data_IF_773339292966
#
_entry.id   IF_773339292966
#
_cell.length_a   1.000
_cell.length_b   1.000
_cell.length_c   1.000
_cell.angle_alpha   90.00
_cell.angle_beta   90.00
_cell.angle_gamma   90.00
#
_symmetry.space_group_name_H-M   'P 1'
#
loop_
_entity.id
_entity.type
_entity.pdbx_description
1 polymer ?
#
# COMPACT_ATOMS: atom_id res chain seq x y z
N UNK A 1 2.20 -16.92 28.30
CA UNK A 1 2.02 -15.73 28.07
C UNK A 1 3.52 -15.77 27.45
N UNK A 2 3.81 -16.56 25.80
CA UNK A 2 4.72 -16.43 25.35
C UNK A 2 5.29 -15.65 24.05
N UNK A 3 6.02 -14.53 24.55
CA UNK A 3 6.53 -13.83 23.50
C UNK A 3 7.31 -14.48 22.52
N UNK A 4 6.66 -14.56 21.49
CA UNK A 4 7.78 -15.20 20.67
C UNK A 4 8.73 -14.43 19.92
N UNK A 5 10.41 -15.08 19.81
CA UNK A 5 11.29 -14.08 19.94
C UNK A 5 11.87 -14.48 18.23
N UNK A 6 11.02 -14.69 17.32
CA UNK A 6 11.18 -14.30 15.82
C UNK A 6 10.74 -12.58 15.64
N UNK A 7 10.03 -11.85 16.25
CA UNK A 7 9.37 -10.68 16.21
C UNK A 7 10.68 -9.85 15.90
N UNK A 8 11.95 -10.13 17.09
CA UNK A 8 13.12 -8.83 17.20
C UNK A 8 14.26 -8.96 16.45
N UNK A 9 14.51 -10.29 15.58
CA UNK A 9 15.19 -10.29 14.41
C UNK A 9 15.02 -9.47 13.21
N UNK A 10 13.88 -9.13 12.68
CA UNK A 10 13.68 -8.37 11.56
C UNK A 10 14.15 -7.09 11.71
N UNK A 11 13.54 -6.69 13.12
CA UNK A 11 13.78 -5.16 13.98
C UNK A 11 15.55 -5.00 13.68
N UNK A 12 16.00 -5.97 14.21
CA UNK A 12 17.64 -5.73 14.78
C UNK A 12 18.56 -5.69 13.50
N UNK A 13 17.92 -6.51 12.47
CA UNK A 13 18.79 -6.68 10.88
C UNK A 13 18.36 -5.27 9.92
N UNK A 14 17.75 -4.30 10.40
CA UNK A 14 17.62 -3.08 9.80
C UNK A 14 18.30 -2.06 10.42
N UNK A 15 17.98 -2.40 11.61
CA UNK A 15 19.42 -0.89 12.14
C UNK A 15 20.63 -1.68 12.44
N UNK A 16 21.33 -3.07 12.42
CA UNK A 16 22.44 -3.28 12.73
C UNK A 16 23.76 -3.32 11.04
N UNK A 17 22.77 -3.00 9.84
CA UNK A 17 23.45 -2.89 8.56
C UNK A 17 23.68 -1.48 8.42
N UNK A 18 23.15 -0.16 9.38
CA UNK A 18 23.93 0.81 8.92
C UNK A 18 24.98 1.44 9.74
N UNK A 19 25.16 0.97 10.72
CA UNK A 19 26.38 1.22 11.73
C UNK A 19 27.96 0.58 11.13
N UNK A 20 27.88 -0.30 9.92
CA UNK A 20 28.96 -1.01 9.49
C UNK A 20 29.25 -0.40 8.34
N UNK A 21 28.88 0.45 7.74
CA UNK A 21 28.93 0.90 6.11
C UNK A 21 30.06 2.32 6.35
N UNK A 22 29.98 2.92 7.37
CA UNK A 22 30.57 4.20 7.81
C UNK A 22 31.80 4.16 8.32
N UNK A 23 33.07 3.58 7.46
CA UNK A 23 34.83 3.83 7.31
C UNK A 23 34.82 5.01 6.01
N UNK A 24 35.76 6.22 6.59
CA UNK A 24 35.88 7.21 5.33
C UNK A 24 37.28 6.70 4.97
N UNK A 25 37.16 6.34 3.52
CA UNK A 25 38.31 6.50 2.97
C UNK A 25 38.92 7.34 2.58
N UNK A 26 39.65 7.84 2.94
CA UNK A 26 40.55 8.98 2.56
C UNK A 26 41.51 8.48 1.35
N UNK A 27 41.75 9.99 0.28
CA UNK A 27 42.52 9.20 -0.71
C UNK A 27 42.25 10.62 -1.45
N UNK A 28 43.16 11.35 -1.77
CA UNK A 28 43.76 12.78 -2.35
C UNK A 28 43.11 12.90 -3.29
N UNK A 29 43.62 14.25 -2.91
CA UNK A 29 43.29 15.81 -4.41
C UNK A 29 44.83 15.32 -5.30
N UNK A 30 43.99 15.44 -6.45
CA UNK A 30 45.01 16.34 -8.24
C UNK A 30 43.81 17.41 -8.22
N UNK A 31 44.68 18.72 -8.38
CA UNK A 31 43.60 19.85 -9.14
C UNK A 31 44.33 19.61 -10.63
N UNK A 32 43.75 19.86 -11.61
CA UNK A 32 44.22 20.70 -12.77
C UNK A 32 42.86 20.58 -13.97
N UNK A 33 43.06 21.87 -13.97
CA UNK A 33 42.37 22.47 -15.38
C UNK A 33 41.07 21.87 -16.02
N UNK A 34 40.29 23.41 -16.27
CA UNK A 34 40.08 23.82 -17.04
C UNK A 34 39.05 22.90 -18.32
N UNK A 35 38.24 23.29 -18.45
CA UNK A 35 37.13 23.45 -19.35
C UNK A 35 36.05 22.55 -20.29
N UNK A 36 35.00 23.45 -19.88
CA UNK A 36 33.77 23.07 -21.70
C UNK A 36 32.90 22.01 -20.64
N UNK A 37 31.75 22.78 -19.88
CA UNK A 37 30.10 22.26 -20.45
C UNK A 37 29.81 21.06 -21.09
N UNK A 38 29.79 19.98 -20.02
CA UNK A 38 27.88 19.13 -19.85
C UNK A 38 27.96 19.11 -18.32
N UNK A 39 26.58 19.52 -18.11
CA UNK A 39 25.76 19.30 -17.21
C UNK A 39 25.68 17.39 -16.71
N UNK A 40 26.49 16.84 -17.00
CA UNK A 40 26.30 15.25 -16.08
C UNK A 40 24.75 15.20 -15.80
N UNK A 41 23.70 15.04 -16.31
CA UNK A 41 22.47 14.66 -15.98
C UNK A 41 23.19 12.87 -14.96
N UNK A 42 23.05 13.61 -13.64
CA UNK A 42 23.07 12.46 -12.74
C UNK A 42 21.57 12.03 -12.80
N UNK A 43 21.60 10.47 -13.63
CA UNK A 43 20.37 9.71 -13.64
C UNK A 43 20.87 9.06 -12.30
N UNK A 44 20.11 9.35 -10.76
CA UNK A 44 19.51 8.74 -9.87
C UNK A 44 18.82 7.88 -10.61
N UNK A 45 18.73 6.54 -10.29
CA UNK A 45 17.29 5.56 -9.84
C UNK A 45 16.83 5.92 -8.71
N UNK A 46 15.69 6.16 -9.39
CA UNK A 46 14.52 6.38 -8.21
C UNK A 46 13.76 5.23 -7.50
N UNK A 47 13.23 4.62 -6.64
CA UNK A 47 12.85 3.97 -5.52
C UNK A 47 11.35 4.06 -6.36
N UNK A 48 10.80 2.62 -5.89
CA UNK A 48 9.82 1.94 -6.71
C UNK A 48 8.33 2.90 -6.40
N UNK A 49 7.50 3.03 -7.46
CA UNK A 49 6.42 3.89 -7.95
C UNK A 49 5.17 3.33 -6.27
N UNK A 50 5.79 2.34 -5.75
CA UNK A 50 4.77 2.53 -4.48
C UNK A 50 5.47 3.39 -2.94
N UNK A 51 6.42 3.74 -2.80
CA UNK A 51 7.11 4.60 -2.22
C UNK A 51 6.91 5.74 -2.68
N UNK A 52 5.67 6.32 -2.40
CA UNK A 52 5.40 7.76 -2.81
C UNK A 52 6.11 8.40 -1.87
N UNK A 53 6.70 9.43 -2.05
CA UNK A 53 7.90 10.53 -1.17
C UNK A 53 9.04 10.56 -0.99
N UNK A 54 9.64 9.83 -1.90
CA UNK A 54 10.82 9.80 -2.30
C UNK A 54 11.28 10.83 -3.56
N UNK A 55 9.98 11.50 -4.35
CA UNK A 55 10.59 12.45 -4.76
C UNK A 55 10.96 13.80 -4.78
N UNK A 56 11.97 14.32 -5.40
CA UNK A 56 12.22 15.38 -4.93
C UNK A 56 12.04 16.32 -6.02
N UNK A 57 11.06 17.21 -5.24
CA UNK A 57 10.39 18.03 -6.31
C UNK A 57 11.14 19.83 -5.87
N UNK A 58 11.86 20.14 -7.10
CA UNK A 58 11.68 21.64 -6.74
C UNK A 58 10.78 22.51 -6.61
N UNK A 59 10.96 23.51 -6.17
CA UNK A 59 9.76 24.76 -5.68
C UNK A 59 8.91 24.93 -7.04
N UNK A 60 8.04 24.73 -6.88
CA UNK A 60 6.97 24.93 -7.99
C UNK A 60 6.49 23.63 -8.62
N UNK A 61 7.65 22.99 -9.26
CA UNK A 61 7.58 22.01 -10.10
C UNK A 61 6.21 20.86 -9.27
N UNK A 62 5.57 20.30 -10.13
CA UNK A 62 4.15 19.60 -9.98
C UNK A 62 4.67 18.53 -10.37
N UNK A 63 4.04 17.32 -9.99
CA UNK A 63 3.30 15.75 -10.81
C UNK A 63 2.80 15.34 -10.32
N UNK A 64 1.95 14.61 -11.42
CA UNK A 64 0.45 14.35 -11.43
C UNK A 64 1.07 12.67 -11.92
N UNK A 65 -0.02 11.94 -10.81
CA UNK A 65 -0.02 10.66 -11.52
C UNK A 65 -1.36 9.61 -11.09
N UNK A 66 -1.84 8.95 -12.28
CA UNK A 66 -2.65 8.38 -12.04
C UNK A 66 -2.63 6.75 -12.18
N UNK A 67 -2.86 5.91 -11.69
CA UNK A 67 -2.97 4.46 -10.94
C UNK A 67 -4.37 3.82 -11.31
N UNK A 68 -4.34 2.67 -12.19
CA UNK A 68 -5.20 1.96 -12.18
C UNK A 68 -4.39 0.51 -10.96
N UNK A 69 -5.38 -0.03 -10.31
CA UNK A 69 -5.33 -1.45 -9.70
C UNK A 69 -5.71 -2.53 -9.35
N UNK A 70 -5.72 -3.62 -10.00
CA UNK A 70 -6.30 -5.17 -9.73
C UNK A 70 -6.23 -5.72 -8.72
N UNK A 71 -7.17 -6.00 -7.80
CA UNK A 71 -6.51 -7.24 -6.77
C UNK A 71 -7.90 -8.21 -6.46
N UNK A 72 -7.06 -9.30 -6.56
CA UNK A 72 -7.50 -10.90 -6.63
C UNK A 72 -7.67 -11.30 -5.34
N UNK A 73 -8.44 -11.86 -4.49
CA UNK A 73 -8.42 -12.47 -3.20
C UNK A 73 -9.19 -13.53 -2.88
N UNK A 74 -8.76 -14.70 -2.25
CA UNK A 74 -9.22 -15.88 -1.94
C UNK A 74 -9.47 -16.74 -2.72
N UNK A 75 -10.15 -18.02 -3.87
CA UNK A 75 -10.42 -19.34 -4.21
C UNK A 75 -9.21 -20.24 -3.00
N UNK A 76 -7.79 -20.12 -3.94
CA UNK A 76 -7.02 -21.18 -3.12
C UNK A 76 -6.48 -20.11 -1.86
N UNK A 77 -6.38 -19.08 -1.83
CA UNK A 77 -6.07 -18.78 -0.63
C UNK A 77 -6.85 -17.56 0.49
N UNK A 78 -8.15 -18.48 1.14
CA UNK A 78 -8.86 -18.49 2.10
C UNK A 78 -8.12 -18.93 3.21
N UNK A 79 -7.49 -18.46 4.55
CA UNK A 79 -6.92 -18.71 5.66
C UNK A 79 -7.19 -18.59 7.15
N UNK A 80 -6.55 -19.35 7.94
CA UNK A 80 -7.28 -19.19 9.25
C UNK A 80 -5.84 -19.54 10.22
N UNK A 81 -5.74 -18.43 10.41
CA UNK A 81 -4.10 -18.48 10.74
C UNK A 81 -3.21 -18.50 10.07
N UNK A 82 -2.20 -19.24 9.72
CA UNK A 82 -1.13 -19.79 8.70
C UNK A 82 -1.47 -20.59 7.95
N UNK A 83 -2.88 -21.33 8.22
CA UNK A 83 -3.42 -22.55 7.38
C UNK A 83 -4.46 -22.00 6.38
N UNK A 84 -4.28 -22.58 5.17
CA UNK A 84 -5.59 -22.55 4.15
C UNK A 84 -6.99 -23.36 4.61
N UNK A 85 -8.25 -22.72 4.41
CA UNK A 85 -9.16 -23.51 5.36
C UNK A 85 -9.98 -23.73 4.03
N UNK A 86 -10.82 -24.85 3.65
CA UNK A 86 -11.65 -24.93 2.48
C UNK A 86 -13.50 -24.15 2.81
N UNK A 87 -13.95 -23.98 1.73
CA UNK A 87 -15.02 -23.57 2.07
C UNK A 87 -15.82 -24.33 2.86
N UNK A 88 -16.03 -25.45 2.58
CA UNK A 88 -16.84 -26.33 3.61
C UNK A 88 -16.78 -26.32 4.76
N UNK A 89 -14.94 -26.18 5.12
CA UNK A 89 -14.33 -26.37 6.42
C UNK A 89 -15.06 -24.93 7.72
N UNK A 90 -15.32 -24.13 6.71
CA UNK A 90 -16.07 -22.62 7.13
C UNK A 90 -17.45 -22.55 7.39
N UNK A 91 -18.21 -23.37 6.13
CA UNK A 91 -19.45 -23.27 6.70
C UNK A 91 -19.96 -24.65 7.39
N UNK A 92 -18.87 -25.05 8.22
CA UNK A 92 -19.65 -25.64 9.30
C UNK A 92 -20.04 -24.55 10.68
N UNK A 93 -19.25 -23.64 10.35
CA UNK A 93 -19.50 -22.68 11.95
C UNK A 93 -20.36 -21.53 11.26
N UNK A 94 -20.09 -21.38 10.10
CA UNK A 94 -21.04 -20.27 9.54
C UNK A 94 -21.97 -20.85 8.18
N UNK A 95 -23.23 -19.97 8.10
CA UNK A 95 -24.58 -20.38 7.00
C UNK A 95 -23.73 -19.22 5.60
N UNK A 96 -22.90 -18.48 5.78
CA UNK A 96 -22.22 -17.68 4.28
C UNK A 96 -20.62 -17.96 4.43
N UNK A 97 -20.20 -17.70 3.51
CA UNK A 97 -18.58 -17.67 3.63
C UNK A 97 -18.41 -17.02 2.19
N UNK A 98 -17.56 -15.62 2.16
CA UNK A 98 -16.90 -15.23 0.94
C UNK A 98 -15.85 -16.34 0.36
N UNK A 99 -15.79 -16.36 -0.77
CA UNK A 99 -14.84 -17.45 -1.69
C UNK A 99 -14.16 -16.72 -2.37
N UNK A 100 -14.23 -15.62 -2.95
CA UNK A 100 -13.77 -14.86 -3.50
C UNK A 100 -14.16 -13.35 -4.14
N UNK A 101 -12.85 -12.22 -3.93
CA UNK A 101 -13.06 -11.12 -3.88
C UNK A 101 -12.34 -10.40 -4.74
N UNK A 102 -13.35 -9.66 -5.84
CA UNK A 102 -12.31 -8.67 -7.03
C UNK A 102 -12.30 -7.45 -6.41
N UNK A 103 -11.17 -6.17 -6.46
CA UNK A 103 -11.40 -4.87 -6.26
C UNK A 103 -10.33 -4.60 -7.44
N UNK A 104 -11.03 -3.13 -7.72
CA UNK A 104 -10.45 -2.29 -8.59
C UNK A 104 -10.62 -0.79 -8.11
N UNK A 105 -9.81 -0.58 -8.68
CA UNK A 105 -9.18 0.73 -7.82
C UNK A 105 -8.46 2.28 -8.71
N UNK A 106 -8.76 3.26 -9.09
CA UNK A 106 -8.69 4.31 -9.97
C UNK A 106 -8.04 5.09 -9.03
N UNK A 107 -6.76 5.32 -9.14
CA UNK A 107 -6.38 6.43 -7.93
C UNK A 107 -5.67 7.49 -8.90
N UNK A 108 -6.28 9.07 -8.60
CA UNK A 108 -5.46 10.29 -9.15
C UNK A 108 -4.58 10.62 -8.04
N UNK A 109 -3.61 10.89 -8.02
CA UNK A 109 -2.89 12.11 -6.93
C UNK A 109 -1.57 12.93 -7.78
N UNK A 110 -1.12 13.48 -6.92
CA UNK A 110 -0.16 14.66 -7.39
C UNK A 110 0.53 15.34 -5.88
N UNK A 111 1.51 15.84 -6.41
CA UNK A 111 2.75 16.51 -5.82
C UNK A 111 2.84 17.90 -6.02
N UNK A 112 3.14 19.11 -5.13
CA UNK A 112 3.74 20.07 -5.99
C UNK A 112 4.87 20.23 -4.49
N UNK A 113 6.12 20.77 -5.07
CA UNK A 113 7.32 21.33 -4.54
C UNK A 113 7.20 22.51 -3.88
N UNK A 114 7.49 22.19 -2.57
CA UNK A 114 7.56 23.55 -1.55
C UNK A 114 9.06 24.01 -1.56
N UNK A 115 8.99 25.34 -0.93
CA UNK A 115 10.61 25.61 -0.38
C UNK A 115 10.94 24.70 0.75
N UNK A 116 12.43 24.56 0.58
CA UNK A 116 12.86 23.81 1.99
C UNK A 116 12.41 22.66 1.81
N UNK A 117 12.55 21.99 0.64
CA UNK A 117 12.88 20.51 0.63
C UNK A 117 11.48 19.27 0.67
N UNK A 118 9.98 20.38 0.80
CA UNK A 118 9.15 20.11 1.37
C UNK A 118 8.33 19.92 0.18
N UNK A 119 7.31 18.40 0.01
CA UNK A 119 6.17 18.99 -1.44
C UNK A 119 4.82 18.41 -0.35
N UNK A 120 3.92 19.03 -0.60
CA UNK A 120 2.53 18.88 -0.38
C UNK A 120 1.44 17.93 -1.19
N UNK A 121 0.75 16.77 -0.97
CA UNK A 121 0.68 15.49 -1.63
C UNK A 121 -0.84 15.24 -1.46
N UNK A 122 -1.91 14.74 -2.61
CA UNK A 122 -3.04 14.59 -2.46
C UNK A 122 -3.22 12.95 -2.67
N UNK A 123 -3.92 12.42 -2.73
CA UNK A 123 -4.56 10.91 -3.43
C UNK A 123 -5.92 10.76 -3.19
N UNK A 124 -6.83 10.31 -4.21
CA UNK A 124 -7.96 9.91 -4.04
C UNK A 124 -7.79 8.72 -5.01
N UNK A 125 -8.65 8.15 -4.16
CA UNK A 125 -8.93 6.48 -4.81
C UNK A 125 -10.85 6.24 -4.82
N UNK A 126 -10.80 5.82 -6.34
CA UNK A 126 -12.21 5.17 -6.98
C UNK A 126 -12.01 3.75 -6.90
N UNK A 127 -13.04 2.92 -5.87
CA UNK A 127 -12.95 1.53 -5.58
C UNK A 127 -14.49 1.23 -6.04
N UNK A 128 -13.81 0.01 -6.95
CA UNK A 128 -15.12 -1.13 -7.07
C UNK A 128 -14.67 -2.47 -6.41
N UNK A 129 -15.70 -2.69 -5.61
CA UNK A 129 -15.55 -4.37 -5.11
C UNK A 129 -16.46 -5.34 -5.41
N UNK A 130 -16.29 -6.58 -6.29
CA UNK A 130 -17.17 -7.38 -6.06
C UNK A 130 -16.98 -8.93 -5.35
N UNK A 131 -17.54 -9.55 -4.71
CA UNK A 131 -17.42 -10.60 -3.46
C UNK A 131 -18.26 -11.46 -4.02
N UNK A 132 -17.37 -12.37 -4.09
CA UNK A 132 -18.96 -14.10 -4.27
C UNK A 132 -18.98 -14.65 -2.76
N UNK A 133 -20.18 -15.49 -2.57
CA UNK A 133 -19.97 -15.76 -1.56
C UNK A 133 -21.07 -17.31 -1.83
N UNK A 134 -20.43 -18.17 -1.07
CA UNK A 134 -21.00 -19.57 -0.83
C UNK A 134 -21.70 -20.04 0.30
N UNK A 135 -23.15 -20.54 0.29
CA UNK A 135 -24.13 -20.47 1.57
C UNK A 135 -24.14 -22.22 1.64
N UNK A 136 -24.49 -22.70 2.95
CA UNK A 136 -24.45 -23.98 3.39
C UNK A 136 -25.42 -24.62 3.25
N UNK A 137 -26.72 -23.71 2.37
CA UNK A 137 -27.91 -24.72 2.00
C UNK A 137 -27.29 -24.61 0.24
N UNK A 138 -26.50 -24.57 0.02
CA UNK A 138 -25.84 -25.15 -1.72
C UNK A 138 -26.24 -23.71 -2.66
N UNK A 139 -26.33 -22.80 -2.12
CA UNK A 139 -26.57 -21.89 -2.87
C UNK A 139 -25.35 -20.62 -3.67
N UNK A 140 -25.27 -19.88 -4.50
CA UNK A 140 -24.45 -18.69 -4.82
C UNK A 140 -25.19 -17.41 -4.68
N UNK A 141 -24.07 -16.54 -4.05
CA UNK A 141 -24.83 -14.84 -4.44
C UNK A 141 -23.32 -13.68 -4.51
N UNK A 142 -23.36 -13.14 -5.47
CA UNK A 142 -22.52 -11.76 -5.46
C UNK A 142 -22.81 -10.55 -4.62
N UNK A 143 -22.03 -9.64 -3.70
CA UNK A 143 -22.27 -8.49 -3.70
C UNK A 143 -21.70 -7.47 -4.03
N UNK A 144 -21.29 -6.14 -4.51
CA UNK A 144 -21.02 -5.29 -5.01
C UNK A 144 -21.23 -3.76 -4.03
N UNK A 145 -19.98 -3.23 -4.40
CA UNK A 145 -19.84 -1.92 -3.87
C UNK A 145 -19.06 -1.41 -4.69
N UNK A 146 -19.07 0.36 -4.77
CA UNK A 146 -17.99 0.92 -5.81
C UNK A 146 -18.45 2.71 -5.29
N UNK A 147 -17.72 3.48 -5.33
CA UNK A 147 -17.50 4.73 -5.04
C UNK A 147 -16.19 5.32 -4.94
N UNK A 148 -15.76 6.30 -4.02
CA UNK A 148 -14.97 7.22 -3.47
C UNK A 148 -14.62 6.20 -2.31
N UNK A 149 -13.38 6.23 -2.64
CA UNK A 149 -12.47 6.27 -0.76
C UNK A 149 -12.06 7.64 -0.23
N UNK A 150 -11.28 7.00 1.32
CA UNK A 150 -11.00 8.04 1.73
C UNK A 150 -9.60 9.57 1.21
N UNK A 151 -9.60 10.10 0.97
CA UNK A 151 -9.31 11.40 0.48
C UNK A 151 -7.78 11.84 1.38
N UNK A 152 -6.79 11.15 0.72
CA UNK A 152 -5.15 11.19 1.37
C UNK A 152 -4.80 12.30 1.27
N UNK A 153 -4.40 14.08 1.66
CA UNK A 153 -3.20 14.65 1.97
C UNK A 153 -2.37 14.79 2.74
N UNK A 154 -1.12 14.91 2.56
CA UNK A 154 0.15 15.15 3.21
C UNK A 154 1.03 15.96 2.51
N UNK A 155 2.14 15.51 3.74
CA UNK A 155 3.63 16.67 3.55
C UNK A 155 4.47 15.56 3.75
N UNK A 156 5.36 15.62 2.56
CA UNK A 156 6.97 15.34 2.68
C UNK A 156 7.98 15.65 2.60
N UNK A 157 9.08 15.46 3.09
CA UNK A 157 10.59 16.07 3.23
C UNK A 157 11.29 15.21 2.58
N UNK A 158 11.92 15.66 1.35
CA UNK A 158 13.29 14.53 1.35
C UNK A 158 14.69 15.09 1.42
N UNK A 159 15.28 14.52 1.87
CA UNK A 159 16.99 14.70 1.72
C UNK A 159 17.97 14.05 1.34
N UNK A 160 18.48 14.78 0.42
CA UNK A 160 19.91 13.89 -0.16
C UNK A 160 21.24 14.50 0.84
N UNK A 161 22.09 13.54 0.58
CA UNK A 161 23.38 13.82 1.52
C UNK A 161 24.08 13.57 -0.04
N UNK A 162 25.66 14.38 0.43
CA UNK A 162 26.48 14.34 -0.60
C UNK A 162 26.85 12.82 -1.03
N UNK A 163 26.47 11.46 -0.32
CA UNK A 163 27.17 10.42 -0.78
C UNK A 163 26.26 9.47 -1.00
N UNK A 164 24.88 9.76 -2.03
CA UNK A 164 24.04 9.18 -2.73
C UNK A 164 22.92 8.76 -1.47
N UNK A 165 23.05 9.03 -0.04
CA UNK A 165 21.80 8.65 0.56
C UNK A 165 20.72 9.73 0.62
N UNK A 166 19.65 8.97 0.37
CA UNK A 166 18.17 9.66 0.46
C UNK A 166 17.40 9.31 1.67
N UNK A 167 17.14 10.43 2.38
CA UNK A 167 15.83 10.29 3.41
C UNK A 167 14.97 10.82 3.34
N UNK A 168 13.57 9.83 3.43
CA UNK A 168 12.26 10.68 3.47
C UNK A 168 11.58 10.53 4.21
N UNK A 169 10.46 11.66 4.68
CA UNK A 169 9.47 11.66 6.24
C UNK A 169 8.79 12.15 5.21
N UNK A 170 7.64 11.83 5.50
CA UNK A 170 6.11 12.35 4.96
C UNK A 170 5.15 11.78 6.70
N UNK A 171 3.96 12.58 6.35
CA UNK A 171 2.98 12.61 6.96
C UNK A 171 1.81 13.39 6.22
N UNK A 172 0.39 12.22 6.43
CA UNK A 172 -0.48 12.09 5.48
C UNK A 172 -1.66 11.87 6.52
N UNK A 173 -2.80 12.60 6.20
CA UNK A 173 -4.40 12.72 6.69
C UNK A 173 -4.91 11.68 5.65
N UNK A 174 -5.60 10.82 5.88
CA UNK A 174 -6.80 10.41 5.59
C UNK A 174 -8.24 10.89 5.81
N UNK A 175 -9.21 11.67 5.25
CA UNK A 175 -10.07 12.66 5.57
C UNK A 175 -11.41 11.17 5.55
N UNK A 176 -12.44 11.15 5.82
CA UNK A 176 -13.45 10.46 5.87
C UNK A 176 -14.35 10.19 4.78
N UNK A 177 -14.08 10.20 3.44
CA UNK A 177 -15.14 10.87 2.63
C UNK A 177 -15.46 9.72 1.72
N UNK A 178 -14.81 8.39 2.02
CA UNK A 178 -15.56 6.67 1.88
C UNK A 178 -16.40 6.74 2.86
N UNK A 179 -17.21 6.03 1.83
CA UNK A 179 -18.84 5.44 2.37
C UNK A 179 -18.27 4.20 3.10
N UNK A 180 -19.15 4.11 4.89
CA UNK A 180 -19.27 3.01 5.44
C UNK A 180 -20.52 2.43 5.48
N UNK A 181 -21.37 2.95 4.72
CA UNK A 181 -22.65 2.48 4.41
C UNK A 181 -22.78 2.08 3.18
N UNK A 182 -22.04 1.24 2.02
CA UNK A 182 -22.22 0.34 1.81
C UNK A 182 -23.40 -0.74 1.27
N UNK A 183 -24.35 -0.82 0.70
CA UNK A 183 -25.41 -1.56 0.61
C UNK A 183 -25.83 -2.81 -0.46
N UNK A 184 -26.35 -3.69 -0.35
CA UNK A 184 -26.53 -4.33 -1.65
C UNK A 184 -28.41 -5.54 -1.44
N UNK A 185 -28.04 -6.17 -2.14
CA UNK A 185 -29.55 -7.33 -1.70
C UNK A 185 -28.63 -8.67 -1.61
N UNK A 186 -28.88 -8.82 -0.97
CA UNK A 186 -28.44 -10.70 -0.34
C UNK A 186 -29.60 -11.53 -0.18
N UNK A 187 -29.39 -12.52 0.32
CA UNK A 187 -30.73 -13.52 -0.04
C UNK A 187 -31.79 -13.80 1.31
N UNK A 188 -30.90 -13.01 2.00
CA UNK A 188 -31.43 -12.59 3.50
C UNK A 188 -31.94 -11.16 3.53
N UNK A 189 -31.92 -10.50 2.57
CA UNK A 189 -32.68 -9.31 2.82
C UNK A 189 -32.89 -8.68 1.36
N UNK A 190 -33.61 -9.58 0.45
CA UNK A 190 -34.10 -9.49 -0.81
C UNK A 190 -35.57 -9.43 -0.33
N UNK A 191 -36.29 -8.50 -1.12
CA UNK A 191 -35.68 -7.40 -2.13
C UNK A 191 -34.60 -6.47 -1.67
N UNK A 192 -34.56 -6.17 -0.20
CA UNK A 192 -34.32 -4.81 -0.07
C UNK A 192 -32.75 -4.77 0.19
N UNK A 193 -32.10 -3.85 0.18
CA UNK A 193 -30.79 -3.81 0.28
C UNK A 193 -30.43 -3.89 2.18
N UNK A 194 -29.45 -4.18 2.15
CA UNK A 194 -29.00 -4.20 3.82
C UNK A 194 -27.14 -3.59 3.75
N UNK A 195 -26.88 -3.23 4.85
CA UNK A 195 -25.48 -3.08 4.72
C UNK A 195 -24.25 -4.10 4.63
N UNK A 196 -23.54 -3.59 3.95
CA UNK A 196 -22.18 -4.92 3.82
C UNK A 196 -21.61 -5.25 4.87
N UNK A 197 -20.92 -6.21 5.24
CA UNK A 197 -19.75 -6.34 5.74
C UNK A 197 -18.54 -5.56 5.89
N UNK A 198 -17.60 -5.36 6.63
CA UNK A 198 -16.26 -4.36 6.70
C UNK A 198 -15.34 -4.41 5.42
N UNK A 199 -14.81 -5.62 4.87
CA UNK A 199 -14.08 -5.29 3.40
C UNK A 199 -15.42 -4.83 2.44
N UNK A 200 -16.26 -4.72 2.81
CA UNK A 200 -17.15 -4.54 1.31
C UNK A 200 -17.03 -2.62 1.55
N UNK A 201 -16.58 -2.07 2.65
CA UNK A 201 -17.03 -0.77 2.93
C UNK A 201 -15.91 0.08 2.19
N UNK A 202 -15.95 1.29 2.19
CA UNK A 202 -15.07 2.02 1.03
C UNK A 202 -14.45 2.99 1.82
N UNK A 203 -14.62 2.98 2.70
CA UNK A 203 -14.02 4.13 3.83
C UNK A 203 -13.35 4.02 4.97
N UNK A 204 -12.93 4.12 5.72
CA UNK A 204 -12.66 4.08 7.54
C UNK A 204 -13.80 4.60 8.08
N UNK A 205 -14.44 5.50 7.70
CA UNK A 205 -15.03 6.92 8.39
C UNK A 205 -14.96 7.40 9.70
N UNK A 206 -13.49 7.20 9.62
CA UNK A 206 -12.72 8.34 10.80
C UNK A 206 -11.85 8.75 9.79
N UNK A 207 -10.77 9.90 10.77
CA UNK A 207 -9.43 10.19 9.99
C UNK A 207 -8.51 9.32 10.25
N UNK A 208 -7.67 9.11 9.58
CA UNK A 208 -6.37 8.17 9.79
C UNK A 208 -4.83 9.25 9.88
N UNK A 209 -3.96 8.74 10.31
CA UNK A 209 -2.77 9.73 10.21
C UNK A 209 -2.10 8.85 9.78
N UNK A 210 -1.25 9.03 8.90
CA UNK A 210 -0.17 8.28 8.31
C UNK A 210 1.09 8.73 8.20
N UNK A 211 1.72 8.19 9.24
CA UNK A 211 2.95 8.73 9.39
C UNK A 211 3.96 7.78 8.23
N UNK A 212 4.95 8.14 7.82
CA UNK A 212 6.11 7.49 6.39
C UNK A 212 7.42 7.62 7.11
N UNK A 213 8.22 7.18 6.71
CA UNK A 213 9.79 6.85 6.50
C UNK A 213 10.34 6.29 5.46
N UNK A 214 11.37 6.74 5.34
CA UNK A 214 12.18 5.93 4.06
C UNK A 214 13.42 6.49 3.98
N UNK A 215 14.81 5.35 3.56
CA UNK A 215 16.14 5.43 3.19
C UNK A 215 16.46 5.07 2.17
N UNK A 216 17.22 5.54 1.13
CA UNK A 216 17.44 4.82 0.05
C UNK A 216 19.17 5.08 0.03
N UNK A 217 20.58 4.22 -0.99
CA UNK A 217 21.38 4.43 -0.71
C UNK A 217 21.63 4.09 -2.83
N UNK A 218 22.14 5.01 -3.46
CA UNK A 218 22.70 4.93 -5.07
C UNK A 218 23.92 4.50 -4.66
N UNK A 219 24.22 3.47 -5.46
CA UNK A 219 25.30 2.62 -5.74
C UNK A 219 25.08 1.99 -7.31
N UNK A 220 26.17 3.19 -8.06
CA UNK A 220 26.21 2.93 -9.40
C UNK A 220 25.02 3.36 -10.00
N UNK A 221 24.54 2.52 -10.92
CA UNK A 221 23.22 2.09 -11.56
C UNK A 221 22.15 1.28 -10.43
N UNK A 222 22.15 1.28 -9.46
CA UNK A 222 21.42 -0.02 -8.32
C UNK A 222 21.18 0.89 -7.22
N UNK A 223 19.72 0.95 -6.71
CA UNK A 223 18.96 1.69 -5.75
C UNK A 223 18.31 1.22 -4.56
N UNK A 224 19.57 0.78 -3.27
CA UNK A 224 19.04 -0.03 -2.61
C UNK A 224 17.71 1.05 -1.42
N UNK A 225 17.03 0.12 -0.43
CA UNK A 225 16.21 1.08 0.22
C UNK A 225 15.32 0.44 0.35
N UNK A 226 14.45 0.86 1.74
CA UNK A 226 13.48 0.60 3.03
C UNK A 226 12.84 1.93 3.34
N UNK A 227 11.76 1.24 3.54
CA UNK A 227 10.50 1.96 4.26
C UNK A 227 9.91 1.82 5.07
N UNK A 228 9.23 2.86 5.77
CA UNK A 228 8.12 2.28 7.31
C UNK A 228 7.16 2.80 6.92
N UNK A 229 5.80 2.23 7.03
CA UNK A 229 4.87 3.72 7.22
C UNK A 229 3.85 2.59 8.20
N UNK A 230 2.68 4.09 9.09
CA UNK A 230 2.09 3.50 9.90
C UNK A 230 0.83 3.62 9.10
N UNK A 231 -0.06 3.46 9.91
CA UNK A 231 -1.89 3.59 9.64
C UNK A 231 -2.47 4.08 11.06
N UNK A 232 -2.32 5.19 12.00
CA UNK A 232 -2.79 5.27 13.06
C UNK A 232 -4.43 5.87 12.84
N UNK A 233 -5.20 5.05 13.72
CA UNK A 233 -7.06 5.53 13.31
C UNK A 233 -7.13 6.68 14.83
N UNK A 234 -7.63 7.49 14.49
CA UNK A 234 -7.75 8.73 15.71
C UNK A 234 -9.28 8.32 16.32
N UNK A 235 -10.06 7.66 15.93
CA UNK A 235 -11.64 7.61 16.84
C UNK A 235 -12.23 6.46 15.78
N UNK A 236 -13.26 6.14 16.62
CA UNK A 236 -14.33 5.58 16.44
C UNK A 236 -15.82 6.07 15.39
N UNK A 237 -15.74 5.45 14.21
CA UNK A 237 -16.61 6.24 13.39
C UNK A 237 -18.17 6.44 13.61
N UNK A 238 -19.08 7.17 13.15
CA UNK A 238 -20.16 7.02 13.27
C UNK A 238 -21.25 5.84 13.58
N UNK A 239 -20.77 4.43 12.89
CA UNK A 239 -21.16 3.54 13.06
C UNK A 239 -20.66 2.51 14.28
N UNK A 240 -20.37 3.39 14.97
CA UNK A 240 -19.37 2.86 16.14
C UNK A 240 -18.36 1.79 16.45
N UNK A 241 -17.67 1.57 15.28
CA UNK A 241 -16.31 0.90 15.03
C UNK A 241 -15.52 1.90 14.96
N UNK A 242 -13.97 1.15 15.03
CA UNK A 242 -12.51 1.78 14.66
C UNK A 242 -12.18 0.06 13.75
N UNK A 243 -11.67 0.58 12.08
CA UNK A 243 -10.15 -0.21 11.93
C UNK A 243 -9.44 -0.46 13.02
N UNK A 244 -8.63 -1.40 12.69
CA UNK A 244 -7.36 -1.74 13.29
C UNK A 244 -6.20 -1.10 12.62
N UNK A 245 -5.22 -0.27 13.72
CA UNK A 245 -4.22 0.31 12.73
C UNK A 245 -3.17 -0.30 12.14
N UNK A 246 -2.60 0.17 11.10
CA UNK A 246 -1.67 -0.73 10.12
C UNK A 246 -0.20 -0.53 10.29
N UNK A 247 1.02 -1.13 10.04
CA UNK A 247 2.47 -0.79 9.99
C UNK A 247 3.08 -1.53 8.74
N UNK A 248 2.95 -0.78 8.27
CA UNK A 248 3.81 -1.48 6.61
C UNK A 248 5.04 -0.95 6.75
N UNK A 249 6.15 -2.38 6.43
CA UNK A 249 7.52 -2.17 6.25
C UNK A 249 8.10 -3.09 4.78
N UNK A 250 9.24 -1.94 4.20
CA UNK A 250 9.35 -2.82 2.54
C UNK A 250 10.79 -2.47 2.18
N UNK A 251 11.74 -3.35 1.93
CA UNK A 251 12.69 -3.33 1.16
C UNK A 251 12.70 -3.63 -0.35
N UNK A 252 13.77 -2.75 -0.86
CA UNK A 252 13.74 -2.86 -2.20
C UNK A 252 14.94 -2.77 -2.93
N UNK A 253 15.25 -3.45 -4.19
CA UNK A 253 16.31 -3.33 -5.04
C UNK A 253 15.65 -2.61 -6.29
N UNK A 254 16.14 -1.47 -6.65
CA UNK A 254 16.00 -0.89 -7.86
C UNK A 254 17.17 -0.60 -9.02
N UNK A 255 16.84 -1.43 -10.41
CA UNK A 255 18.20 -1.40 -11.14
C UNK A 255 17.64 -0.53 -12.17
N UNK A 256 18.83 1.06 -12.67
CA UNK A 256 18.33 1.28 -14.35
C UNK A 256 19.09 0.60 -15.50
N UNK A 257 18.59 -0.46 -16.30
CA UNK A 257 19.10 -1.06 -17.39
C UNK A 257 19.29 -0.33 -18.61
N UNK A 258 18.71 1.08 -19.02
CA UNK A 258 18.45 1.95 -19.92
C UNK A 258 18.27 3.36 -19.09
N UNK A 259 18.52 4.04 -19.94
CA UNK A 259 18.23 5.88 -19.35
C UNK A 259 16.61 5.46 -19.49
N UNK A 260 15.97 5.16 -20.35
CA UNK A 260 14.51 5.40 -19.94
C UNK A 260 13.72 4.49 -19.19
N UNK A 261 14.50 3.38 -18.72
CA UNK A 261 13.48 2.12 -18.13
C UNK A 261 14.20 1.61 -16.81
N UNK A 262 13.54 1.84 -16.08
CA UNK A 262 13.77 1.00 -14.25
C UNK A 262 13.09 0.07 -13.89
N UNK A 263 13.72 -1.19 -13.53
CA UNK A 263 12.99 -2.35 -12.67
C UNK A 263 13.31 -2.39 -11.13
N UNK A 264 12.27 -3.11 -10.75
CA UNK A 264 12.72 -3.00 -9.33
C UNK A 264 11.94 -4.11 -9.03
N UNK A 265 12.50 -4.35 -7.66
CA UNK A 265 11.65 -5.54 -6.91
C UNK A 265 11.84 -4.99 -5.42
N UNK A 266 10.51 -5.43 -4.97
CA UNK A 266 10.08 -4.83 -3.62
C UNK A 266 9.76 -6.08 -2.75
N UNK A 267 10.47 -6.22 -1.96
CA UNK A 267 9.45 -7.34 -0.47
C UNK A 267 8.82 -6.63 0.75
N UNK A 268 7.67 -6.93 0.74
CA UNK A 268 6.75 -5.77 1.97
C UNK A 268 6.02 -6.99 2.63
N UNK A 269 6.32 -6.47 3.83
CA UNK A 269 5.87 -7.15 5.07
C UNK A 269 4.58 -6.17 5.62
N UNK A 270 3.19 -6.62 5.82
CA UNK A 270 1.85 -5.62 5.93
C UNK A 270 1.18 -6.78 7.51
N UNK A 271 1.33 -5.39 8.71
CA UNK A 271 0.43 -5.81 9.28
C UNK A 271 -0.94 -5.04 10.05
N UNK A 272 -1.86 -5.55 10.44
CA UNK A 272 -3.14 -5.17 10.79
C UNK A 272 -3.33 -5.14 11.94
N UNK A 273 -4.62 -4.65 12.83
CA UNK A 273 -5.26 -5.00 13.88
C UNK A 273 -6.39 -5.50 13.67
N UNK A 274 -7.19 -5.75 14.65
CA UNK A 274 -8.66 -6.46 14.70
C UNK A 274 -9.20 -4.98 14.48
N UNK A 275 -10.69 -4.90 14.42
CA UNK A 275 -11.84 -3.75 14.37
C UNK A 275 -11.76 -3.25 16.18
N UNK A 276 -12.10 -2.21 16.24
CA UNK A 276 -12.22 -2.02 17.55
C UNK A 276 -13.94 -1.45 18.13
N UNK A 277 -14.23 -1.96 18.93
CA UNK A 277 -16.35 -1.63 18.23
C UNK A 277 -16.79 -2.31 17.25
N UNK A 278 -17.91 -2.45 16.93
CA UNK A 278 -19.26 -3.00 16.36
C UNK A 278 -20.07 -2.06 15.74
N UNK A 279 -20.22 -2.35 14.31
CA UNK A 279 -21.23 -1.86 13.64
C UNK A 279 -22.77 -2.29 14.39
N UNK A 280 -23.54 -2.04 14.76
CA UNK A 280 -24.77 -2.57 15.34
C UNK A 280 -25.82 -3.03 14.12
N UNK A 281 -25.58 -2.29 12.94
CA UNK A 281 -26.39 -2.99 11.77
C UNK A 281 -25.63 -4.74 11.04
N UNK A 282 -24.48 -4.62 12.00
CA UNK A 282 -23.89 -6.19 11.55
C UNK A 282 -24.20 -6.81 12.67
N UNK A 283 -24.46 -6.57 13.69
CA UNK A 283 -24.64 -7.72 14.43
C UNK A 283 -24.96 -8.66 14.57
N UNK A 284 -26.39 -8.78 13.85
CA UNK A 284 -27.24 -10.13 13.38
C UNK A 284 -26.58 -10.93 12.26
N UNK A 285 -25.39 -10.39 11.16
CA UNK A 285 -24.49 -11.18 10.61
C UNK A 285 -23.42 -11.97 11.55
N UNK A 286 -22.86 -11.19 12.30
CA UNK A 286 -21.44 -11.94 12.94
C UNK A 286 -21.35 -13.62 12.84
N UNK A 287 -22.63 -14.25 13.34
CA UNK A 287 -22.40 -15.75 13.53
C UNK A 287 -23.22 -16.17 11.97
N UNK A 288 -23.52 -15.32 11.10
CA UNK A 288 -23.89 -15.91 9.97
C UNK A 288 -22.37 -15.81 8.58
N UNK A 289 -21.53 -14.60 9.22
CA UNK A 289 -20.42 -13.96 7.62
C UNK A 289 -19.16 -13.98 8.50
N UNK A 290 -18.24 -15.00 8.57
CA UNK A 290 -16.94 -14.25 9.36
C UNK A 290 -16.54 -13.31 8.87
N UNK A 291 -17.06 -12.43 7.96
CA UNK A 291 -16.29 -11.11 7.38
C UNK A 291 -17.15 -10.23 7.77
N UNK A 292 -18.17 -10.15 8.96
CA UNK A 292 -18.89 -9.20 9.51
C UNK A 292 -18.50 -8.92 11.23
N UNK A 293 -17.58 -10.04 11.70
CA UNK A 293 -17.25 -10.18 12.96
C UNK A 293 -15.96 -9.26 12.71
N UNK A 294 -16.03 -8.16 13.93
CA UNK A 294 -14.83 -7.23 13.78
C UNK A 294 -13.29 -7.69 14.71
N UNK A 295 -13.60 -8.94 15.66
CA UNK A 295 -12.45 -9.92 15.84
C UNK A 295 -11.82 -10.51 15.28
N UNK A 296 -12.04 -10.67 13.91
CA UNK A 296 -11.95 -12.04 13.02
C UNK A 296 -11.16 -11.09 12.09
N UNK A 297 -10.68 -9.61 12.22
CA UNK A 297 -9.85 -8.84 10.79
C UNK A 297 -8.74 -8.73 10.82
N UNK A 298 -8.12 -8.64 11.96
CA UNK A 298 -6.03 -9.23 12.24
C UNK A 298 -5.48 -10.09 11.25
N UNK A 299 -4.67 -9.63 10.60
CA UNK A 299 -3.78 -10.29 9.80
C UNK A 299 -2.07 -9.49 9.58
N UNK A 300 -1.43 -10.08 8.71
CA UNK A 300 -0.30 -9.91 8.39
C UNK A 300 0.09 -10.43 6.98
N UNK A 301 0.72 -10.07 5.95
CA UNK A 301 1.08 -10.88 4.98
C UNK A 301 2.56 -10.43 4.71
N UNK A 302 3.25 -10.76 3.71
CA UNK A 302 4.65 -10.87 3.48
C UNK A 302 4.06 -11.10 1.51
N UNK A 303 4.59 -10.34 0.91
CA UNK A 303 4.58 -9.65 -0.50
C UNK A 303 5.64 -9.40 -1.52
N UNK A 304 5.28 -9.67 -2.85
CA UNK A 304 6.74 -9.66 -3.63
C UNK A 304 5.95 -8.69 -4.50
N UNK A 305 7.11 -7.80 -5.01
CA UNK A 305 6.43 -6.98 -6.04
C UNK A 305 7.33 -6.63 -7.43
N UNK A 306 7.33 -7.45 -8.47
CA UNK A 306 8.24 -6.49 -9.47
C UNK A 306 7.92 -5.43 -9.73
N UNK A 307 8.12 -4.05 -10.65
CA UNK A 307 7.86 -3.20 -11.32
C UNK A 307 9.17 -3.10 -11.92
N UNK A 308 8.17 -2.57 -12.96
CA UNK A 308 8.95 -1.93 -14.44
C UNK A 308 8.40 -0.29 -14.49
N UNK A 309 9.38 1.07 -14.78
CA UNK A 309 8.94 1.94 -15.43
C UNK A 309 9.61 2.24 -16.53
N UNK A 310 8.67 2.78 -17.55
CA UNK A 310 9.57 3.20 -18.68
C UNK A 310 9.13 4.78 -19.04
N UNK A 311 10.32 5.50 -18.89
CA UNK A 311 10.07 7.11 -18.58
C UNK A 311 10.48 7.69 -19.92
N UNK A 312 10.16 8.91 -20.67
CA UNK A 312 10.63 9.64 -21.59
C UNK A 312 11.01 10.79 -21.08
N UNK A 313 12.30 11.28 -21.28
CA UNK A 313 13.27 12.34 -20.70
C UNK A 313 12.80 13.18 -21.89
N UNK A 314 12.32 14.51 -21.22
CA UNK A 314 12.18 15.90 -21.58
C UNK A 314 11.19 15.85 -23.21
N UNK A 315 10.30 15.89 -23.04
CA UNK A 315 9.48 16.43 -24.16
C UNK A 315 9.65 17.89 -23.74
N UNK A 316 8.74 18.83 -24.45
CA UNK A 316 8.41 20.37 -23.65
C UNK A 316 7.64 20.72 -22.97
N UNK A 317 6.85 20.10 -22.19
CA UNK A 317 5.63 19.80 -21.65
C UNK A 317 6.57 18.93 -20.18
N UNK A 318 7.76 18.54 -20.20
CA UNK A 318 7.99 17.57 -18.82
C UNK A 318 8.05 15.95 -19.22
N UNK A 319 8.25 15.49 -17.94
CA UNK A 319 8.23 13.95 -18.40
C UNK A 319 6.92 13.24 -17.57
N UNK A 320 7.83 11.99 -18.38
CA UNK A 320 6.33 10.40 -18.81
C UNK A 320 6.81 9.68 -18.28
N UNK A 321 5.98 8.80 -17.25
CA UNK A 321 6.21 7.60 -16.86
C UNK A 321 5.11 6.90 -17.01
N UNK A 322 5.56 5.20 -17.30
CA UNK A 322 4.17 4.39 -17.71
C UNK A 322 4.69 3.46 -16.32
N UNK A 323 4.24 3.09 -15.72
CA UNK A 323 4.65 1.73 -14.76
C UNK A 323 3.39 0.85 -14.90
N UNK A 324 4.19 -0.41 -14.66
CA UNK A 324 3.43 -1.58 -14.69
C UNK A 324 4.18 -2.78 -13.38
N UNK A 325 3.09 -3.35 -12.54
CA UNK A 325 3.31 -3.69 -11.34
C UNK A 325 2.80 -4.79 -11.25
N UNK A 326 3.39 -6.02 -10.71
CA UNK A 326 2.10 -6.97 -10.35
C UNK A 326 2.97 -7.15 -8.56
N UNK A 327 2.02 -8.19 -7.82
CA UNK A 327 2.25 -8.31 -6.67
C UNK A 327 1.32 -9.68 -6.20
N UNK A 328 2.50 -10.83 -5.84
CA UNK A 328 2.33 -11.94 -5.44
C UNK A 328 2.36 -12.12 -3.84
N UNK A 329 2.02 -12.46 -3.17
CA UNK A 329 1.55 -13.35 -1.75
C UNK A 329 2.69 -13.78 -1.58
N UNK A 330 4.27 -13.78 -0.58
CA UNK A 330 4.56 -14.92 0.01
C UNK A 330 3.96 -15.75 0.96
N UNK A 331 3.25 -15.27 1.93
CA UNK A 331 3.24 -15.81 3.13
C UNK A 331 2.03 -15.30 4.07
N UNK A 332 0.78 -15.65 4.26
CA UNK A 332 0.00 -15.06 5.45
C UNK A 332 0.01 -15.60 6.67
N UNK A 333 -1.05 -14.50 8.09
CA UNK A 333 -1.60 -15.12 9.00
C UNK A 333 -2.58 -14.35 9.16
N UNK A 334 -3.77 -14.87 8.76
CA UNK A 334 -5.17 -14.22 9.34
C UNK A 334 -5.57 -14.88 9.92
N UNK A 335 -6.31 -13.61 10.86
CA UNK A 335 -7.50 -14.65 12.34
C UNK A 335 -8.78 -14.52 11.86
N UNK A 336 -9.00 -15.75 12.13
CA UNK A 336 -10.41 -16.57 11.65
C UNK A 336 -10.53 -16.33 10.08
N UNK A 337 -11.40 -16.78 9.45
CA UNK A 337 -11.82 -17.24 8.16
C UNK A 337 -11.55 -15.93 7.56
N UNK A 338 -10.91 -15.25 6.60
CA UNK A 338 -10.62 -14.38 5.75
C UNK A 338 -9.60 -14.63 4.15
N UNK A 339 -10.27 -14.14 3.42
CA UNK A 339 -9.61 -14.01 1.73
C UNK A 339 -8.43 -13.04 2.20
N UNK A 340 -6.92 -14.08 1.54
CA UNK A 340 -5.91 -13.77 1.45
C UNK A 340 -5.66 -13.32 0.12
N UNK A 341 -4.39 -12.10 -0.47
CA UNK A 341 -4.27 -11.96 -1.67
C UNK A 341 -3.93 -13.53 -2.40
N UNK A 342 -4.46 -12.95 -3.56
CA UNK A 342 -4.10 -14.20 -4.81
C UNK A 342 -2.70 -13.40 -5.52
N UNK A 343 -3.59 -11.95 -6.06
CA UNK A 343 -2.76 -11.44 -6.83
C UNK A 343 -2.88 -9.98 -6.73
N UNK A 344 -2.44 -8.88 -7.17
CA UNK A 344 -2.29 -7.90 -7.85
C UNK A 344 -1.61 -7.33 -9.00
N UNK A 345 -2.43 -6.33 -9.95
CA UNK A 345 -1.74 -5.83 -10.91
C UNK A 345 -2.28 -4.20 -10.61
N UNK A 346 -0.52 -3.60 -11.37
CA UNK A 346 -1.08 -2.25 -11.52
C UNK A 346 -0.09 -1.49 -12.46
N UNK A 347 -1.19 -0.72 -12.94
CA UNK A 347 -0.95 -0.13 -14.35
C UNK A 347 -0.92 1.57 -13.90
N UNK A 348 -0.14 2.36 -13.96
CA UNK A 348 0.97 4.10 -13.54
C UNK A 348 0.61 4.79 -14.84
N UNK A 349 0.30 5.68 -14.68
CA UNK A 349 1.42 6.78 -15.77
C UNK A 349 1.76 8.36 -14.62
N UNK A 350 2.80 8.76 -15.11
CA UNK A 350 3.52 9.31 -14.31
C UNK A 350 3.54 10.62 -15.03
N UNK A 351 3.34 11.93 -14.70
CA UNK A 351 4.01 13.56 -15.49
C UNK A 351 4.42 14.08 -14.51
N UNK A 352 5.48 15.01 -14.40
CA UNK A 352 6.32 15.64 -13.56
C UNK A 352 6.44 17.10 -14.71
N UNK A 353 6.36 18.03 -14.49
CA UNK A 353 6.93 19.06 -15.13
C UNK A 353 8.22 19.51 -14.83
N UNK A 354 8.91 20.33 -15.96
CA UNK A 354 10.33 20.44 -15.46
C UNK A 354 10.45 21.17 -15.08
#
# INVERSE_FOLDING_TARGET
MYINKTSWLLIAVSLCTLEGILKPIAGQHHESGMAGGMAGMDHHVQAPSTVMGFHSLAPGQIMMNYRFGMMKMGEAHQHLGQNHVTTQSVLRNYKITPVRMTTSMHMLGGMIGLPGNLAATFMLPVTSRSMDHNMATGGQFTTKSSGLGDLNIGMTSNRNTSQGTSLAYGISLALPTGTINARDVTPASSPNKMVLPYPMQLGSGSVEIKPETSASVQLGNLNLGTRISGTVRTGKNEAGYKLGNQLASSVWVAFQPAASTEASITFGYNRWGNISGSDSRLQQQIDMVPSADPKLRRGSELLFTPEIIVSTNNTRLGSHGIIISGTLPLWHSLEGPQLGLAWSFGLGWRFSTN
#
